data_IF_303814116420
#
_entry.id   IF_303814116420
#
_cell.length_a   1.000
_cell.length_b   1.000
_cell.length_c   1.000
_cell.angle_alpha   90.00
_cell.angle_beta   90.00
_cell.angle_gamma   90.00
#
_symmetry.space_group_name_H-M   'P 1'
#
loop_
_entity.id
_entity.type
_entity.pdbx_description
1 polymer ?
#
# COMPACT_ATOMS: atom_id res chain seq x y z
N UNK A 1 36.32 41.62 -24.03
CA UNK A 1 36.70 40.35 -25.28
C UNK A 1 36.58 40.81 -26.35
N UNK A 2 37.69 41.67 -27.69
CA UNK A 2 37.31 42.63 -28.60
C UNK A 2 36.87 41.32 -29.62
N UNK A 3 35.62 41.43 -30.20
CA UNK A 3 35.07 40.82 -31.34
C UNK A 3 36.31 40.37 -32.51
N UNK A 4 37.33 40.63 -32.99
CA UNK A 4 37.85 40.31 -33.79
C UNK A 4 38.56 38.89 -34.33
N UNK A 5 38.55 38.18 -32.55
CA UNK A 5 39.22 37.06 -32.40
C UNK A 5 38.33 35.88 -33.07
N UNK A 6 37.29 36.33 -32.85
CA UNK A 6 36.23 35.09 -33.58
C UNK A 6 36.63 34.61 -34.83
N UNK A 7 37.16 35.01 -35.46
CA UNK A 7 36.75 34.82 -36.89
C UNK A 7 38.24 34.62 -37.32
N UNK A 8 39.09 34.75 -36.64
CA UNK A 8 40.70 34.42 -37.10
C UNK A 8 40.80 33.48 -37.20
N UNK A 9 41.31 32.98 -38.41
CA UNK A 9 41.59 31.55 -39.17
C UNK A 9 43.05 31.00 -38.36
N UNK A 10 43.07 29.36 -38.08
CA UNK A 10 44.63 29.18 -38.24
C UNK A 10 44.91 28.87 -39.19
N UNK A 11 45.94 28.54 -39.87
CA UNK A 11 46.98 28.06 -40.32
C UNK A 11 46.07 27.37 -42.11
N UNK A 12 45.41 26.05 -41.25
CA UNK A 12 44.39 25.60 -42.31
C UNK A 12 43.12 26.04 -42.40
N UNK A 13 42.73 27.64 -42.35
CA UNK A 13 41.75 28.05 -42.40
C UNK A 13 40.63 27.87 -41.92
N UNK A 14 40.86 27.57 -40.56
CA UNK A 14 39.42 27.17 -39.92
C UNK A 14 39.45 27.77 -38.78
N UNK A 15 38.12 28.73 -38.51
CA UNK A 15 37.86 29.38 -37.12
C UNK A 15 37.78 28.55 -35.66
N UNK A 16 38.28 28.97 -34.67
CA UNK A 16 38.54 28.79 -33.33
C UNK A 16 37.30 27.77 -33.14
N UNK A 17 35.77 28.18 -33.53
CA UNK A 17 34.45 27.44 -33.50
C UNK A 17 35.00 25.85 -34.15
N UNK A 18 35.11 26.16 -35.06
CA UNK A 18 35.13 24.52 -36.24
C UNK A 18 36.09 23.90 -35.52
N UNK A 19 37.36 24.10 -35.37
CA UNK A 19 38.81 23.34 -34.58
C UNK A 19 38.03 22.83 -33.38
N UNK A 20 37.36 23.74 -32.58
CA UNK A 20 36.52 22.94 -31.49
C UNK A 20 35.52 22.01 -31.42
N UNK A 21 34.62 22.05 -32.40
CA UNK A 21 33.88 21.37 -32.79
C UNK A 21 33.93 19.74 -33.73
N UNK A 22 34.81 20.24 -34.66
CA UNK A 22 35.77 18.52 -35.03
C UNK A 22 36.40 18.50 -34.01
N UNK A 23 37.30 18.97 -32.87
CA UNK A 23 38.21 17.82 -32.10
C UNK A 23 36.99 17.47 -30.91
N UNK A 24 35.96 18.36 -30.54
CA UNK A 24 35.09 17.84 -30.15
C UNK A 24 33.48 16.53 -30.24
N UNK A 25 34.11 16.36 -31.73
CA UNK A 25 32.57 15.74 -32.29
C UNK A 25 32.50 14.34 -31.21
N UNK A 26 34.00 13.88 -31.96
CA UNK A 26 33.80 12.30 -31.09
C UNK A 26 33.61 11.98 -29.87
N UNK A 27 33.87 12.97 -28.74
CA UNK A 27 33.32 12.84 -27.71
C UNK A 27 32.47 13.95 -27.13
N UNK A 28 31.46 14.13 -27.86
CA UNK A 28 30.11 14.19 -27.87
C UNK A 28 28.73 13.23 -27.97
N UNK A 29 29.28 12.51 -29.42
CA UNK A 29 28.63 11.47 -29.42
C UNK A 29 29.22 10.16 -28.58
N UNK A 30 29.83 10.34 -27.68
CA UNK A 30 30.61 8.77 -26.77
C UNK A 30 29.77 9.30 -25.55
N UNK A 31 29.54 10.89 -25.18
CA UNK A 31 28.81 11.51 -24.14
C UNK A 31 27.67 11.23 -24.07
N UNK A 32 27.04 11.62 -25.34
CA UNK A 32 25.21 11.14 -25.80
C UNK A 32 25.02 9.88 -25.53
N UNK A 33 25.92 8.71 -26.11
CA UNK A 33 25.95 7.55 -25.73
C UNK A 33 25.75 6.92 -24.38
N UNK A 34 27.06 7.34 -23.48
CA UNK A 34 26.84 7.23 -22.11
C UNK A 34 25.62 7.97 -21.44
N UNK A 35 25.39 8.76 -21.65
CA UNK A 35 24.19 9.56 -21.06
C UNK A 35 22.81 8.43 -20.88
N UNK A 36 22.78 7.79 -22.28
CA UNK A 36 21.74 7.10 -23.04
C UNK A 36 21.77 5.83 -21.75
N UNK A 37 22.55 5.05 -21.73
CA UNK A 37 23.24 3.80 -21.03
C UNK A 37 23.00 4.68 -19.83
N UNK A 38 23.51 5.27 -19.09
CA UNK A 38 23.31 5.74 -17.46
C UNK A 38 21.80 6.24 -17.51
N UNK A 39 21.14 6.46 -18.15
CA UNK A 39 19.89 7.25 -18.29
C UNK A 39 18.82 5.55 -17.94
N UNK A 40 19.11 4.69 -19.16
CA UNK A 40 18.55 3.65 -19.09
C UNK A 40 18.66 2.74 -17.72
N UNK A 41 19.86 2.55 -17.19
CA UNK A 41 20.18 1.99 -16.17
C UNK A 41 19.66 2.80 -14.64
N UNK A 42 19.50 4.00 -14.52
CA UNK A 42 18.63 4.81 -13.94
C UNK A 42 16.65 4.39 -14.09
N UNK A 43 16.20 3.87 -15.27
CA UNK A 43 15.18 3.46 -15.53
C UNK A 43 14.31 2.31 -14.93
N UNK A 44 15.91 1.60 -14.98
CA UNK A 44 15.75 0.29 -14.48
C UNK A 44 15.64 -0.19 -13.23
N UNK A 45 16.94 0.52 -12.51
CA UNK A 45 16.48 0.28 -11.19
C UNK A 45 15.62 1.39 -10.33
N UNK A 46 14.73 2.56 -11.22
CA UNK A 46 13.71 2.80 -10.50
C UNK A 46 12.60 2.04 -10.58
N UNK A 47 12.57 1.50 -11.97
CA UNK A 47 11.51 0.34 -11.85
C UNK A 47 11.40 -0.35 -11.14
N UNK A 48 12.47 -1.19 -10.94
CA UNK A 48 12.39 -2.15 -9.49
C UNK A 48 12.45 -1.64 -8.19
N UNK A 49 12.77 -0.61 -7.64
CA UNK A 49 12.21 0.17 -6.68
C UNK A 49 11.03 0.19 -6.70
N UNK A 50 9.85 0.63 -7.02
CA UNK A 50 8.99 0.88 -7.42
C UNK A 50 8.26 -0.31 -7.10
N UNK A 51 8.78 -1.54 -8.19
CA UNK A 51 8.19 -2.88 -7.76
C UNK A 51 8.11 -3.25 -6.26
N UNK A 52 8.97 -2.98 -6.15
CA UNK A 52 9.05 -3.88 -4.32
C UNK A 52 8.65 -2.88 -3.51
N UNK A 53 8.32 -1.69 -3.65
CA UNK A 53 7.18 -0.96 -3.18
C UNK A 53 6.04 -1.12 -2.97
N UNK A 54 5.72 -1.30 -4.06
CA UNK A 54 4.17 -2.08 -4.46
C UNK A 54 4.09 -3.01 -4.03
N UNK A 55 4.75 -4.45 -4.25
CA UNK A 55 4.76 -5.25 -3.75
C UNK A 55 4.36 -5.36 -2.20
N UNK A 56 5.45 -5.19 -1.62
CA UNK A 56 5.01 -4.68 0.12
C UNK A 56 3.75 -3.66 0.62
N UNK A 57 3.54 -2.89 -0.04
CA UNK A 57 2.52 -2.19 0.65
C UNK A 57 1.37 -2.93 0.34
N UNK A 58 1.13 -3.91 -0.41
CA UNK A 58 0.50 -5.15 -0.74
C UNK A 58 0.36 -6.38 0.14
N UNK A 59 1.32 -6.56 0.41
CA UNK A 59 1.73 -7.97 0.66
C UNK A 59 1.81 -7.63 2.65
N UNK A 60 2.10 -6.78 2.72
CA UNK A 60 2.67 -6.89 4.24
C UNK A 60 1.56 -6.53 5.10
N UNK A 61 0.65 -5.84 5.07
CA UNK A 61 -0.97 -5.30 5.39
C UNK A 61 -1.63 -6.80 5.41
N UNK A 62 -1.55 -7.07 4.15
CA UNK A 62 -2.47 -8.68 4.22
C UNK A 62 -1.57 -9.65 4.81
N UNK A 63 -0.38 -9.95 5.22
CA UNK A 63 0.22 -10.70 5.76
C UNK A 63 -0.04 -11.11 7.40
N UNK A 64 0.09 -8.95 7.64
CA UNK A 64 -0.17 -9.06 8.80
C UNK A 64 -1.75 -9.26 9.57
N UNK A 65 -2.92 -8.96 8.66
CA UNK A 65 -4.34 -9.27 8.55
C UNK A 65 -4.37 -10.46 9.23
N UNK A 66 -3.39 -11.28 8.09
CA UNK A 66 -3.71 -13.01 7.96
C UNK A 66 -3.18 -13.36 9.42
N UNK A 67 -1.96 -13.17 9.84
CA UNK A 67 -1.78 -13.54 11.04
C UNK A 67 -1.96 -12.60 12.23
N UNK A 68 -2.77 -11.47 12.07
CA UNK A 68 -4.28 -10.81 13.37
C UNK A 68 -5.17 -12.10 13.46
N UNK A 69 -5.46 -12.53 12.09
CA UNK A 69 -6.51 -13.31 12.23
C UNK A 69 -6.21 -14.90 12.96
N UNK A 70 -5.36 -15.57 12.64
CA UNK A 70 -4.94 -16.51 13.16
C UNK A 70 -4.40 -16.80 14.47
N UNK A 71 -4.39 -16.11 15.59
CA UNK A 71 -3.56 -15.16 16.47
C UNK A 71 -5.12 -15.25 17.25
N UNK A 72 -6.49 -14.57 16.90
CA UNK A 72 -7.49 -13.93 17.12
C UNK A 72 -8.24 -15.25 17.24
N UNK A 73 -8.35 -16.14 16.34
CA UNK A 73 -8.97 -17.24 16.33
C UNK A 73 -8.37 -18.51 17.51
N UNK A 74 -7.10 -18.68 17.48
CA UNK A 74 -6.19 -19.55 18.42
C UNK A 74 -6.76 -18.66 19.72
N UNK A 75 -6.42 -17.25 19.77
CA UNK A 75 -7.41 -16.53 21.20
C UNK A 75 -8.50 -16.97 21.36
N UNK A 76 -9.66 -17.23 20.16
CA UNK A 76 -11.47 -17.28 20.78
C UNK A 76 -11.30 -18.57 21.17
N UNK A 77 -10.41 -19.44 20.72
CA UNK A 77 -10.46 -20.98 21.24
C UNK A 77 -9.61 -21.02 22.49
N UNK A 78 -8.71 -20.45 22.65
CA UNK A 78 -8.33 -20.62 24.43
C UNK A 78 -9.33 -19.73 25.56
N UNK A 79 -9.70 -18.88 24.56
CA UNK A 79 -11.54 -18.32 25.57
C UNK A 79 -11.58 -18.83 25.67
N UNK A 80 -12.36 -20.00 25.10
CA UNK A 80 -13.73 -21.41 25.22
C UNK A 80 -12.94 -22.06 26.63
N UNK A 81 -11.94 -22.29 26.92
CA UNK A 81 -11.33 -22.72 27.98
C UNK A 81 -11.14 -22.09 29.26
N UNK A 82 -11.59 -20.66 29.10
CA UNK A 82 -11.36 -19.69 30.76
C UNK A 82 -12.45 -19.81 31.59
N UNK A 83 -12.08 -19.85 33.03
CA UNK A 83 -13.55 -20.32 34.13
C UNK A 83 -14.21 -19.13 33.90
N UNK A 84 -15.48 -19.24 34.10
CA UNK A 84 -16.61 -18.48 34.65
C UNK A 84 -17.12 -17.46 34.29
N UNK A 85 -17.75 -17.24 33.43
CA UNK A 85 -19.22 -16.77 32.97
C UNK A 85 -19.77 -15.09 33.14
N UNK A 86 -18.71 -14.37 33.89
CA UNK A 86 -18.93 -12.64 34.25
C UNK A 86 -17.57 -12.38 33.65
N UNK A 87 -16.16 -12.27 33.30
CA UNK A 87 -15.21 -12.05 32.74
C UNK A 87 -15.28 -12.21 31.13
N UNK A 88 -15.64 -13.01 30.96
CA UNK A 88 -15.61 -13.28 29.31
C UNK A 88 -16.59 -13.11 28.41
N UNK A 89 -17.61 -12.19 28.55
CA UNK A 89 -18.80 -11.55 28.02
C UNK A 89 -18.34 -10.01 28.07
N UNK A 90 -17.07 -9.77 28.52
CA UNK A 90 -17.01 -8.06 28.50
C UNK A 90 -15.73 -8.04 27.69
N UNK A 91 -14.50 -9.02 27.85
CA UNK A 91 -13.44 -9.60 27.32
C UNK A 91 -13.37 -9.92 25.26
N UNK A 92 -14.26 -10.46 24.80
CA UNK A 92 -13.76 -10.48 23.56
C UNK A 92 -15.15 -9.59 23.27
N UNK A 93 -16.01 -8.98 23.65
CA UNK A 93 -16.64 -8.01 23.47
C UNK A 93 -15.65 -6.46 23.16
N UNK A 94 -14.85 -6.00 23.84
CA UNK A 94 -13.73 -5.36 24.40
C UNK A 94 -12.99 -5.62 23.00
N UNK A 95 -12.48 -6.45 22.85
CA UNK A 95 -11.62 -7.04 21.87
C UNK A 95 -12.12 -6.74 20.51
N UNK A 96 -13.66 -6.81 20.73
CA UNK A 96 -13.78 -6.84 19.42
C UNK A 96 -13.89 -5.42 18.55
N UNK A 97 -14.83 -4.32 19.78
CA UNK A 97 -14.53 -2.72 19.35
C UNK A 97 -13.38 -2.53 19.10
N UNK A 98 -11.93 -3.08 19.80
CA UNK A 98 -10.68 -2.60 19.35
C UNK A 98 -10.26 -2.89 17.90
N UNK A 99 -10.80 -3.99 17.67
CA UNK A 99 -10.45 -4.90 16.69
C UNK A 99 -11.04 -4.14 15.43
N UNK A 100 -12.49 -3.93 15.81
CA UNK A 100 -13.22 -2.92 14.08
C UNK A 100 -12.35 -1.64 14.52
N UNK A 101 -11.86 -1.11 15.03
CA UNK A 101 -11.71 0.33 14.98
C UNK A 101 -9.62 0.21 14.88
N UNK A 102 -9.10 -1.03 14.91
CA UNK A 102 -7.71 -1.08 14.35
C UNK A 102 -7.87 -1.35 12.38
N UNK A 103 -9.02 -1.45 12.21
CA UNK A 103 -9.27 -2.16 10.82
C UNK A 103 -9.35 -1.07 10.40
N UNK A 104 -10.83 -0.14 10.86
CA UNK A 104 -11.28 1.24 10.66
C UNK A 104 -10.02 2.55 9.99
N UNK A 105 -9.12 2.21 11.42
CA UNK A 105 -7.68 2.99 11.31
C UNK A 105 -6.49 2.52 9.96
N UNK A 106 -6.61 1.25 9.83
CA UNK A 106 -5.67 0.77 8.79
C UNK A 106 -6.13 1.04 7.53
N UNK A 107 -7.70 0.90 7.00
CA UNK A 107 -8.62 1.18 6.19
C UNK A 107 -8.28 2.62 5.74
N UNK A 108 -8.61 3.52 6.88
CA UNK A 108 -8.59 5.33 6.66
C UNK A 108 -7.08 5.24 6.65
N UNK A 109 -5.92 4.96 7.20
CA UNK A 109 -4.56 5.20 6.48
C UNK A 109 -4.55 5.10 5.19
N UNK A 110 -4.64 3.48 4.19
CA UNK A 110 -4.88 3.11 3.02
C UNK A 110 -5.43 4.32 2.69
N UNK A 111 -7.03 4.86 2.73
CA UNK A 111 -7.78 6.01 1.94
C UNK A 111 -6.59 7.34 2.34
N UNK A 112 -6.54 7.86 3.51
CA UNK A 112 -5.61 8.84 3.39
C UNK A 112 -4.29 8.51 2.30
N UNK A 113 -3.15 7.72 2.14
CA UNK A 113 -2.37 7.70 1.43
C UNK A 113 -2.75 7.43 0.07
N UNK A 114 -3.72 7.10 -0.33
CA UNK A 114 -4.35 6.85 -1.96
C UNK A 114 -4.88 8.16 -2.21
N UNK A 115 -5.19 9.15 -1.22
CA UNK A 115 -5.78 10.23 -1.70
C UNK A 115 -4.45 11.34 -1.91
N UNK A 116 -3.52 11.05 -0.63
CA UNK A 116 -2.39 11.87 -1.04
C UNK A 116 -1.57 11.72 -2.03
N UNK A 117 -1.28 10.55 -2.47
CA UNK A 117 -0.75 9.98 -3.92
C UNK A 117 -1.74 10.32 -5.12
N UNK A 118 -2.84 10.61 -4.84
CA UNK A 118 -4.12 11.22 -6.27
C UNK A 118 -3.88 12.80 -5.87
N UNK A 119 -3.70 13.68 -5.09
CA UNK A 119 -3.26 14.86 -4.89
C UNK A 119 -2.34 15.24 -5.48
N UNK A 120 -1.24 14.32 -5.21
CA UNK A 120 0.31 14.76 -5.69
C UNK A 120 0.80 14.09 -6.72
N UNK A 121 -0.05 13.42 -7.63
CA UNK A 121 -0.38 12.70 -9.08
C UNK A 121 -0.87 13.35 -9.73
N UNK A 122 -0.73 14.78 -10.26
CA UNK A 122 -1.71 15.76 -10.84
C UNK A 122 -1.50 15.26 -12.54
N UNK A 123 -2.82 14.74 -12.81
CA UNK A 123 -2.25 14.22 -14.13
C UNK A 123 -3.75 13.69 -15.06
N UNK A 124 -3.62 12.02 -14.02
CA UNK A 124 -4.71 11.56 -15.32
C UNK A 124 -5.65 10.84 -14.60
N UNK A 125 -7.49 11.32 -14.83
CA UNK A 125 -8.12 10.69 -14.35
C UNK A 125 -8.97 9.29 -14.30
N UNK A 126 -8.21 8.73 -15.38
CA UNK A 126 -8.32 7.30 -15.93
C UNK A 126 -7.80 6.28 -14.82
N UNK A 127 -6.95 6.83 -14.12
CA UNK A 127 -6.47 5.94 -12.52
C UNK A 127 -6.75 6.10 -11.87
N UNK A 128 -7.64 6.94 -11.31
CA UNK A 128 -8.07 7.36 -9.73
C UNK A 128 -9.43 6.31 -9.90
N UNK A 129 -10.44 6.09 -11.21
CA UNK A 129 -11.54 5.13 -10.71
C UNK A 129 -10.88 3.96 -10.58
N UNK A 130 -10.27 3.09 -10.90
CA UNK A 130 -9.54 1.82 -10.14
C UNK A 130 -9.41 1.53 -8.94
N UNK A 131 -8.55 2.80 -8.42
CA UNK A 131 -8.14 2.85 -7.06
C UNK A 131 -9.20 2.52 -6.13
N UNK A 132 -10.50 3.77 -6.28
CA UNK A 132 -10.96 3.76 -5.44
C UNK A 132 -11.93 2.59 -5.36
N UNK A 133 -12.29 1.80 -6.72
CA UNK A 133 -13.16 0.94 -6.74
C UNK A 133 -12.24 -0.46 -5.91
N UNK A 134 -11.18 -0.60 -6.38
CA UNK A 134 -10.24 -1.24 -5.43
C UNK A 134 -10.04 -0.64 -3.84
N UNK A 135 -10.13 0.31 -3.72
CA UNK A 135 -10.50 0.63 -2.25
C UNK A 135 -11.82 0.36 -1.18
N UNK A 136 -12.77 0.45 -2.41
CA UNK A 136 -13.78 0.16 -1.70
C UNK A 136 -14.57 -1.43 -1.83
N UNK A 137 -13.72 -2.18 -3.15
CA UNK A 137 -13.54 -3.99 -2.91
C UNK A 137 -13.26 -4.14 -1.86
N UNK A 138 -11.79 -4.02 -1.24
CA UNK A 138 -11.25 -4.17 0.06
C UNK A 138 -11.33 -4.42 0.70
N UNK A 139 -12.68 -3.12 1.05
CA UNK A 139 -13.38 -3.19 2.60
C UNK A 139 -14.73 -3.73 2.69
N UNK A 140 -15.41 -3.68 1.42
CA UNK A 140 -16.74 -4.52 1.83
C UNK A 140 -16.24 -6.22 1.43
N UNK A 141 -15.31 -6.33 0.76
CA UNK A 141 -15.14 -7.54 1.12
C UNK A 141 -14.72 -8.05 2.15
N UNK A 142 -13.77 -7.59 3.05
CA UNK A 142 -13.50 -7.62 4.71
C UNK A 142 -15.11 -7.46 5.08
N UNK A 143 -15.56 -6.65 4.92
CA UNK A 143 -16.75 -6.53 6.02
C UNK A 143 -18.15 -7.93 5.60
N UNK A 144 -18.01 -7.73 4.27
CA UNK A 144 -18.88 -9.24 3.98
C UNK A 144 -18.21 -10.49 4.65
N UNK A 145 -16.84 -10.64 4.77
CA UNK A 145 -16.71 -12.28 5.42
C UNK A 145 -16.46 -11.96 6.27
N UNK A 146 -16.17 -10.87 7.28
CA UNK A 146 -15.31 -11.11 8.87
C UNK A 146 -17.15 -10.73 9.37
N UNK A 147 -18.15 -10.22 9.10
CA UNK A 147 -19.45 -9.88 9.26
C UNK A 147 -20.26 -11.17 9.84
N UNK A 148 -20.11 -12.16 8.82
CA UNK A 148 -21.35 -13.76 8.86
C UNK A 148 -20.62 -14.12 10.14
N UNK A 149 -19.01 -14.27 10.45
CA UNK A 149 -17.97 -15.36 10.89
C UNK A 149 -18.46 -14.60 12.45
N UNK A 150 -18.18 -13.53 12.80
CA UNK A 150 -19.10 -12.33 13.70
C UNK A 150 -20.45 -12.55 14.28
N UNK A 151 -21.03 -13.03 13.73
CA UNK A 151 -22.53 -12.80 14.08
C UNK A 151 -22.78 -14.08 14.61
N UNK A 152 -21.61 -14.97 13.95
CA UNK A 152 -22.32 -16.73 13.59
C UNK A 152 -21.22 -17.14 15.26
N UNK A 153 -20.60 -16.68 15.65
CA UNK A 153 -19.56 -16.75 16.97
C UNK A 153 -20.50 -15.83 18.14
N UNK A 154 -20.78 -14.76 18.27
CA UNK A 154 -22.22 -13.98 18.75
C UNK A 154 -23.41 -15.01 18.83
N UNK A 155 -24.33 -15.07 18.39
CA UNK A 155 -25.25 -16.05 18.28
C UNK A 155 -24.74 -17.71 19.21
N UNK A 156 -23.87 -18.44 18.47
CA UNK A 156 -23.44 -19.31 19.20
C UNK A 156 -22.98 -19.27 20.35
N UNK A 157 -22.18 -18.35 20.76
CA UNK A 157 -21.91 -17.79 22.49
C UNK A 157 -23.08 -17.18 23.17
N UNK A 158 -23.81 -16.50 22.78
CA UNK A 158 -25.11 -15.89 23.39
C UNK A 158 -26.33 -16.60 23.05
N UNK A 159 -26.72 -17.06 21.82
CA UNK A 159 -28.05 -17.64 21.55
C UNK A 159 -27.96 -19.29 22.89
N UNK A 160 -27.24 -19.91 22.71
CA UNK A 160 -27.42 -21.31 23.30
C UNK A 160 -27.41 -20.54 25.14
N UNK A 161 -26.42 -20.12 25.34
CA UNK A 161 -26.90 -19.29 26.81
C UNK A 161 -28.03 -18.45 27.39
N UNK A 162 -28.36 -17.63 26.04
CA UNK A 162 -29.95 -17.30 26.02
C UNK A 162 -30.83 -18.47 26.28
N UNK A 163 -31.13 -19.13 25.20
CA UNK A 163 -32.09 -20.59 24.95
C UNK A 163 -31.98 -21.01 26.42
N UNK A 164 -30.57 -21.23 27.15
CA UNK A 164 -30.72 -21.96 28.29
C UNK A 164 -31.24 -21.30 29.65
N UNK A 165 -31.00 -19.89 29.50
CA UNK A 165 -32.04 -18.91 30.41
C UNK A 165 -33.24 -18.43 30.46
N UNK A 166 -33.73 -18.82 29.27
CA UNK A 166 -35.42 -19.05 29.18
C UNK A 166 -36.26 -20.24 28.93
N UNK A 167 -35.55 -21.11 28.88
CA UNK A 167 -36.11 -22.22 29.31
C UNK A 167 -36.54 -22.68 30.39
N UNK A 168 -35.87 -21.98 31.97
CA UNK A 168 -36.38 -22.43 32.91
C UNK A 168 -37.51 -21.60 33.63
N UNK A 169 -37.99 -20.63 32.53
CA UNK A 169 -39.18 -19.80 32.99
C UNK A 169 -40.48 -20.01 31.67
N UNK A 170 -40.30 -20.83 31.13
CA UNK A 170 -41.68 -21.12 30.24
C UNK A 170 -42.11 -22.78 30.75
N UNK A 171 -41.20 -22.85 31.82
CA UNK A 171 -42.15 -24.61 31.94
C UNK A 171 -42.72 -24.63 33.42
N UNK A 172 -43.77 -22.95 33.69
CA UNK A 172 -44.58 -23.25 34.86
C UNK A 172 -45.71 -22.49 34.55
#
# INVERSE_FOLDING_TARGET
MTPTTKLKKNLDGDTPKQVFTKNHKDLVIEGDKWMKECATSCTIAGSLIITIMFAAAFTVPAALFTSSTSVLVFLGMLTSRYSERDFLKSLPKKLMFGLFTLFCSITAMMITFCAALIIMLEGEISVMIPIIAFAGFTVSVFVALQFPLFIDILSSTYGSIFDRKMKPWLCE
#
